data_IF_507497972214
#
_entry.id   IF_507497972214
#
_cell.length_a   1.000
_cell.length_b   1.000
_cell.length_c   1.000
_cell.angle_alpha   90.00
_cell.angle_beta   90.00
_cell.angle_gamma   90.00
#
_symmetry.space_group_name_H-M   'P 1'
#
loop_
_entity.id
_entity.type
_entity.pdbx_description
1 polymer ?
#
# COMPACT_ATOMS: atom_id res chain seq x y z
N UNK A 1 0.88 -15.66 65.65
CA UNK A 1 1.98 -14.67 65.28
C UNK A 1 3.14 -14.71 63.80
N UNK A 2 3.48 -16.09 63.63
CA UNK A 2 4.02 -16.50 62.11
C UNK A 2 3.01 -16.24 60.89
N UNK A 3 1.70 -16.34 61.50
CA UNK A 3 0.69 -16.87 59.70
C UNK A 3 0.75 -14.83 59.60
N UNK A 4 0.49 -14.61 60.63
CA UNK A 4 0.09 -12.79 60.34
C UNK A 4 1.27 -12.35 59.73
N UNK A 5 2.62 -12.45 60.10
CA UNK A 5 3.61 -12.28 59.41
C UNK A 5 3.79 -12.42 58.08
N UNK A 6 3.19 -13.57 57.95
CA UNK A 6 3.41 -14.53 56.49
C UNK A 6 2.65 -13.60 55.72
N UNK A 7 1.07 -13.33 56.05
CA UNK A 7 -0.03 -12.83 55.41
C UNK A 7 1.01 -10.89 54.90
N UNK A 8 1.03 -10.69 55.89
CA UNK A 8 1.58 -9.13 55.84
C UNK A 8 2.25 -9.51 54.17
N UNK A 9 3.61 -10.02 54.56
CA UNK A 9 4.87 -10.13 53.41
C UNK A 9 4.31 -10.53 52.36
N UNK A 10 3.27 -11.43 52.02
CA UNK A 10 2.64 -12.09 50.93
C UNK A 10 1.74 -10.32 50.35
N UNK A 11 0.92 -9.76 51.24
CA UNK A 11 0.47 -8.90 50.76
C UNK A 11 1.04 -7.54 50.17
N UNK A 12 2.58 -6.89 51.17
CA UNK A 12 3.51 -6.28 50.48
C UNK A 12 3.96 -6.86 48.72
N UNK A 13 4.45 -8.13 48.80
CA UNK A 13 4.73 -8.32 47.18
C UNK A 13 3.72 -8.05 46.25
N UNK A 14 2.49 -8.66 46.88
CA UNK A 14 1.59 -8.25 46.03
C UNK A 14 1.18 -6.79 45.26
N UNK A 15 1.25 -6.14 46.45
CA UNK A 15 1.56 -4.41 45.95
C UNK A 15 3.03 -4.19 45.20
N UNK A 16 3.78 -4.48 46.09
CA UNK A 16 4.62 -3.95 45.04
C UNK A 16 4.70 -4.37 43.98
N UNK A 17 4.05 -5.72 42.89
CA UNK A 17 3.93 -6.07 41.84
C UNK A 17 3.15 -5.20 41.05
N UNK A 18 1.75 -5.54 41.46
CA UNK A 18 1.06 -4.27 41.49
C UNK A 18 1.66 -2.62 40.78
N UNK A 19 2.37 -2.26 41.84
CA UNK A 19 2.99 -0.92 41.69
C UNK A 19 4.18 -1.21 40.25
N UNK A 20 4.58 -2.47 40.64
CA UNK A 20 5.76 -2.40 39.32
C UNK A 20 4.77 -2.37 37.70
N UNK A 21 3.69 -3.04 37.48
CA UNK A 21 2.47 -2.90 36.48
C UNK A 21 2.33 -1.95 36.31
N UNK A 22 1.46 -0.80 37.20
CA UNK A 22 1.46 0.54 36.78
C UNK A 22 1.89 1.25 36.29
N UNK A 23 3.76 0.87 36.89
CA UNK A 23 5.03 2.07 36.81
C UNK A 23 5.03 1.31 35.28
N UNK A 24 5.27 0.54 34.75
CA UNK A 24 5.52 -0.28 33.71
C UNK A 24 4.51 0.57 32.53
N UNK A 25 3.12 0.39 32.96
CA UNK A 25 2.42 0.98 32.18
C UNK A 25 2.03 2.67 31.63
N UNK A 26 2.66 2.88 32.94
CA UNK A 26 2.96 4.63 32.82
C UNK A 26 4.37 4.76 31.75
N UNK A 27 5.34 4.00 32.10
CA UNK A 27 6.77 4.24 31.16
C UNK A 27 6.08 3.43 29.78
N UNK A 28 5.30 2.83 29.53
CA UNK A 28 4.75 2.65 28.17
C UNK A 28 3.94 3.16 27.54
N UNK A 29 3.50 4.19 28.70
CA UNK A 29 1.99 5.27 28.06
C UNK A 29 3.03 6.72 28.30
N UNK A 30 4.30 6.86 28.67
CA UNK A 30 4.73 7.90 29.29
C UNK A 30 5.27 9.01 28.42
N UNK A 31 4.39 8.68 27.12
CA UNK A 31 4.76 10.64 26.18
C UNK A 31 3.49 11.63 27.03
N UNK A 32 4.63 12.43 27.52
CA UNK A 32 3.89 13.71 27.52
C UNK A 32 2.91 13.69 26.47
N UNK A 33 1.77 14.24 26.97
CA UNK A 33 0.84 14.59 26.16
C UNK A 33 0.94 15.66 25.20
N UNK A 34 1.54 15.18 24.32
CA UNK A 34 2.04 16.28 22.92
C UNK A 34 0.36 16.94 22.71
N UNK A 35 0.08 18.15 22.67
CA UNK A 35 -1.47 18.59 22.04
C UNK A 35 -1.22 18.47 20.35
N UNK A 36 -2.41 17.42 20.64
CA UNK A 36 -2.99 16.56 19.02
C UNK A 36 -2.99 17.37 18.28
N UNK A 37 -2.70 17.70 16.82
CA UNK A 37 -2.93 18.20 15.76
C UNK A 37 -3.95 17.37 15.32
N UNK A 38 -5.04 18.47 14.49
CA UNK A 38 -6.24 17.77 13.80
C UNK A 38 -5.17 16.77 12.47
N UNK A 39 -3.89 16.80 12.47
CA UNK A 39 -3.14 15.89 11.27
C UNK A 39 -2.34 14.57 11.91
N UNK A 40 -2.65 14.03 13.10
CA UNK A 40 -2.11 13.01 13.92
C UNK A 40 -2.61 12.47 15.32
N UNK A 41 -3.47 11.29 15.02
CA UNK A 41 -3.62 10.62 16.28
C UNK A 41 -3.27 9.30 16.80
N UNK A 42 -2.76 8.76 17.35
CA UNK A 42 -2.19 7.30 17.40
C UNK A 42 -3.78 6.27 17.32
N UNK A 43 -4.60 7.14 17.84
CA UNK A 43 -6.42 6.31 18.21
C UNK A 43 -6.75 5.98 16.55
N UNK A 44 -6.29 6.52 15.79
CA UNK A 44 -6.74 6.71 14.18
C UNK A 44 -5.73 5.00 13.23
N UNK A 45 -4.90 4.33 14.19
CA UNK A 45 -4.24 3.85 13.55
C UNK A 45 -4.16 2.57 14.61
N UNK A 46 -4.07 1.32 13.66
CA UNK A 46 -4.72 -0.04 14.44
C UNK A 46 -3.77 -0.92 14.16
N UNK A 47 -2.85 -1.44 15.36
CA UNK A 47 -1.71 -2.37 15.19
C UNK A 47 -2.86 -3.84 14.69
N UNK A 48 -2.14 -4.06 13.15
CA UNK A 48 -2.77 -5.57 12.84
C UNK A 48 -1.81 -6.55 12.80
N UNK A 49 -2.08 -7.53 12.24
CA UNK A 49 -1.27 -8.88 12.83
C UNK A 49 0.07 -8.29 11.31
N UNK A 50 1.05 -8.63 11.75
CA UNK A 50 2.09 -8.10 10.92
C UNK A 50 2.23 -9.54 9.86
N UNK A 51 2.54 -9.19 8.88
CA UNK A 51 3.26 -9.94 7.70
C UNK A 51 4.64 -9.69 7.18
N UNK A 52 4.93 -10.45 7.68
CA UNK A 52 6.78 -10.92 6.94
C UNK A 52 6.82 -10.41 6.07
N UNK A 53 7.68 -9.61 5.31
CA UNK A 53 8.07 -10.05 3.77
C UNK A 53 9.39 -9.78 3.31
N UNK A 54 9.83 -10.97 2.49
CA UNK A 54 11.03 -10.50 2.22
C UNK A 54 11.61 -9.62 1.38
N UNK A 55 12.42 -8.97 0.84
CA UNK A 55 13.20 -7.81 0.11
C UNK A 55 11.73 -6.79 0.47
N UNK A 56 11.26 -6.32 1.10
CA UNK A 56 10.46 -4.92 1.85
C UNK A 56 11.56 -4.04 1.99
N UNK A 57 12.26 -2.97 1.14
CA UNK A 57 12.80 -1.87 1.15
C UNK A 57 11.76 -0.54 1.38
N UNK A 58 10.43 -0.15 1.64
CA UNK A 58 10.29 0.67 2.13
C UNK A 58 8.60 0.80 1.66
N UNK A 59 8.38 1.76 2.00
CA UNK A 59 6.34 2.16 1.87
C UNK A 59 6.13 3.59 0.83
N UNK A 60 5.15 3.52 0.06
CA UNK A 60 4.53 4.66 -0.09
C UNK A 60 3.38 4.64 1.00
N UNK A 61 3.04 6.08 1.75
CA UNK A 61 2.20 6.25 2.57
C UNK A 61 1.69 7.87 2.32
N UNK A 62 0.62 7.82 2.34
CA UNK A 62 -0.14 9.19 2.34
C UNK A 62 0.14 10.09 3.76
N UNK A 63 -0.23 11.18 3.40
CA UNK A 63 -0.05 12.16 4.61
C UNK A 63 -1.09 13.26 4.94
N UNK A 64 -2.51 13.16 4.61
CA UNK A 64 -3.26 13.74 4.99
C UNK A 64 -3.40 13.30 6.19
N UNK A 65 -4.54 13.67 7.52
CA UNK A 65 -4.24 13.72 9.17
C UNK A 65 -4.87 12.17 9.27
N UNK A 66 -4.57 12.01 10.05
CA UNK A 66 -4.51 9.92 10.31
C UNK A 66 -6.22 9.63 10.55
N UNK A 67 -7.02 10.40 10.66
CA UNK A 67 -8.88 10.32 11.12
C UNK A 67 -8.82 10.11 9.12
N UNK A 68 -8.25 9.94 8.66
CA UNK A 68 -8.42 10.36 7.01
C UNK A 68 -7.66 8.87 6.23
N UNK A 69 -6.41 8.92 6.41
CA UNK A 69 -5.64 7.62 6.22
C UNK A 69 -5.14 6.53 7.44
N UNK A 70 -5.59 6.58 8.26
CA UNK A 70 -5.01 6.17 9.19
C UNK A 70 -5.61 4.34 9.36
N UNK A 71 -6.93 3.89 8.24
CA UNK A 71 -6.56 2.66 7.90
C UNK A 71 -5.97 2.05 6.56
N UNK A 72 -5.50 2.96 6.07
CA UNK A 72 -4.56 2.07 5.12
C UNK A 72 -3.07 2.61 5.64
N UNK A 73 -2.99 3.49 6.20
CA UNK A 73 -1.38 3.87 6.89
C UNK A 73 -1.11 2.03 7.40
N UNK A 74 -1.98 1.82 8.62
CA UNK A 74 -2.41 0.95 9.18
C UNK A 74 -2.20 -0.64 8.79
N UNK A 75 -2.94 -0.62 7.40
CA UNK A 75 -3.06 -1.81 6.54
C UNK A 75 -1.86 -1.89 5.48
N UNK A 76 -1.19 -0.48 5.11
CA UNK A 76 0.45 -0.89 4.94
C UNK A 76 1.47 -1.16 5.55
N UNK A 77 1.77 -0.86 6.87
CA UNK A 77 2.93 -1.20 7.87
C UNK A 77 2.30 -2.17 8.29
N UNK A 78 1.63 -3.13 8.25
CA UNK A 78 1.70 -4.67 8.75
C UNK A 78 2.54 -5.39 8.04
N UNK A 79 2.71 -4.62 6.81
CA UNK A 79 3.77 -5.39 6.32
C UNK A 79 5.66 -4.79 6.60
N UNK A 80 5.62 -6.28 7.18
CA UNK A 80 7.26 -6.22 8.09
C UNK A 80 8.72 -6.40 7.28
N UNK A 81 9.35 -5.94 7.21
CA UNK A 81 10.82 -6.34 6.31
C UNK A 81 11.05 -7.79 7.51
N UNK A 82 11.86 -8.34 6.77
CA UNK A 82 12.47 -9.75 7.59
C UNK A 82 14.13 -8.61 8.40
N UNK A 83 14.31 -7.82 7.44
CA UNK A 83 15.77 -7.11 7.92
C UNK A 83 15.22 -5.46 8.99
N UNK A 84 15.99 -6.08 9.87
CA UNK A 84 16.19 -4.60 10.96
C UNK A 84 16.27 -3.43 10.27
N UNK A 85 15.77 -2.70 9.97
CA UNK A 85 16.40 -1.43 9.46
C UNK A 85 16.30 -0.07 11.01
N UNK A 86 18.01 0.46 10.76
CA UNK A 86 18.23 1.26 11.97
C UNK A 86 17.88 3.18 11.57
N UNK A 87 17.79 2.76 9.98
CA UNK A 87 17.58 3.88 9.24
C UNK A 87 16.49 4.46 8.89
N UNK A 88 15.75 5.70 8.43
CA UNK A 88 14.45 5.38 7.14
C UNK A 88 14.38 6.71 7.23
N UNK A 89 14.78 6.70 5.69
CA UNK A 89 14.25 8.30 5.29
C UNK A 89 12.92 8.60 4.49
N UNK A 90 12.55 10.00 4.76
CA UNK A 90 11.14 10.19 4.58
C UNK A 90 11.13 11.21 3.40
N UNK A 91 11.12 10.66 2.03
CA UNK A 91 10.93 11.41 1.27
C UNK A 91 9.37 12.46 0.96
N UNK A 92 9.25 13.72 0.71
CA UNK A 92 8.29 14.59 1.17
C UNK A 92 8.32 15.95 -0.03
N UNK A 93 7.55 16.24 -0.29
CA UNK A 93 7.34 17.46 -1.05
C UNK A 93 6.41 18.11 -0.46
N UNK A 94 7.07 19.42 0.20
CA UNK A 94 5.97 20.13 1.17
C UNK A 94 5.31 21.16 0.11
N UNK A 95 3.88 20.80 0.40
CA UNK A 95 2.90 21.60 -0.50
C UNK A 95 3.16 23.46 0.48
N UNK A 96 3.33 23.31 1.77
CA UNK A 96 3.23 25.38 1.87
C UNK A 96 5.01 25.80 1.76
N UNK A 97 5.13 26.45 1.86
CA UNK A 97 5.98 27.63 2.40
C UNK A 97 6.81 27.62 3.48
N UNK A 98 5.86 27.27 4.23
CA UNK A 98 6.88 26.69 5.92
C UNK A 98 5.83 25.85 6.48
N UNK A 99 6.53 25.58 7.36
CA UNK A 99 6.43 23.92 8.36
C UNK A 99 4.09 24.59 8.89
N UNK A 100 3.91 23.98 9.01
CA UNK A 100 2.46 24.16 9.17
C UNK A 100 1.98 23.28 10.58
N UNK A 101 2.61 22.47 11.20
CA UNK A 101 2.17 21.78 12.30
C UNK A 101 3.15 22.44 13.77
N UNK A 102 2.79 22.78 14.36
CA UNK A 102 3.41 23.21 15.43
C UNK A 102 3.28 22.28 16.55
N UNK A 103 4.04 21.79 17.39
CA UNK A 103 3.97 20.96 18.17
C UNK A 103 5.05 21.49 19.47
N UNK A 104 4.21 21.57 20.79
CA UNK A 104 4.99 22.02 21.73
C UNK A 104 5.42 20.74 22.74
N UNK A 105 6.39 20.50 22.97
CA UNK A 105 7.07 19.78 24.03
C UNK A 105 8.05 20.09 24.81
N UNK A 106 8.53 19.02 25.82
CA UNK A 106 9.86 19.78 26.82
C UNK A 106 11.14 20.28 25.96
N UNK A 107 10.93 20.36 25.45
CA UNK A 107 12.59 21.77 24.15
C UNK A 107 11.82 22.55 23.68
N UNK A 108 10.61 22.99 24.01
CA UNK A 108 9.91 24.27 23.42
C UNK A 108 9.22 23.63 22.41
N UNK A 109 8.62 24.95 21.29
CA UNK A 109 7.81 24.61 20.20
C UNK A 109 8.77 24.57 18.92
N UNK A 110 8.48 22.99 18.48
CA UNK A 110 8.92 22.56 17.05
C UNK A 110 8.23 22.53 15.93
N UNK A 111 8.54 22.91 15.13
CA UNK A 111 7.34 23.23 13.50
C UNK A 111 7.93 21.99 12.54
N UNK A 112 6.81 21.63 11.64
CA UNK A 112 6.84 20.08 10.99
C UNK A 112 5.94 20.59 10.11
N UNK A 113 6.14 20.03 8.69
CA UNK A 113 5.64 19.85 7.23
C UNK A 113 4.53 18.64 8.13
N UNK A 114 3.63 18.88 7.58
CA UNK A 114 2.35 17.67 7.47
C UNK A 114 2.73 16.63 6.66
N UNK A 115 3.58 17.01 5.39
CA UNK A 115 4.01 15.85 4.57
C UNK A 115 5.02 15.06 5.30
N UNK A 116 6.13 15.53 6.11
CA UNK A 116 6.93 14.81 6.95
C UNK A 116 6.45 14.14 7.95
N UNK A 117 5.41 14.80 9.04
CA UNK A 117 5.07 14.89 10.87
C UNK A 117 4.04 13.44 10.35
N UNK A 118 3.05 13.44 9.73
CA UNK A 118 2.26 12.04 9.69
C UNK A 118 2.86 11.46 9.37
N UNK A 119 3.63 10.66 8.42
CA UNK A 119 4.28 9.29 8.26
C UNK A 119 5.21 9.12 8.94
N UNK A 120 5.84 10.05 9.42
CA UNK A 120 6.82 10.07 10.61
C UNK A 120 6.36 9.69 11.75
N UNK A 121 5.59 10.31 12.30
CA UNK A 121 4.65 9.99 13.64
C UNK A 121 3.95 8.67 13.27
N UNK A 122 3.14 7.66 12.45
CA UNK A 122 2.43 6.41 11.71
C UNK A 122 3.52 5.86 12.08
N UNK A 123 4.92 5.65 11.19
CA UNK A 123 6.34 4.90 11.58
C UNK A 123 6.54 4.79 12.71
N UNK A 124 6.78 5.75 13.60
CA UNK A 124 7.05 5.81 15.14
C UNK A 124 6.55 4.73 15.86
N UNK A 125 4.96 5.02 15.32
CA UNK A 125 4.02 4.08 16.63
C UNK A 125 4.14 3.04 15.97
N UNK A 126 4.07 2.22 15.10
CA UNK A 126 3.39 0.93 13.86
C UNK A 126 4.89 0.23 13.83
N UNK A 127 5.86 0.63 13.41
CA UNK A 127 7.29 0.30 13.16
C UNK A 127 8.27 0.34 14.54
N UNK A 128 8.41 1.31 15.15
CA UNK A 128 8.97 1.26 16.40
C UNK A 128 9.61 2.74 16.37
N UNK A 129 10.59 2.56 17.85
CA UNK A 129 11.45 3.95 18.47
C UNK A 129 13.20 3.38 17.70
N UNK A 130 13.15 2.44 17.63
CA UNK A 130 14.82 1.86 16.82
C UNK A 130 15.22 2.06 15.89
N UNK A 131 14.59 2.90 15.10
CA UNK A 131 14.47 3.43 13.93
C UNK A 131 14.63 4.80 14.27
N UNK A 132 16.20 5.62 12.88
CA UNK A 132 15.98 7.00 13.23
C UNK A 132 15.47 7.29 11.92
N UNK A 133 14.61 8.43 12.15
CA UNK A 133 13.73 8.57 10.86
C UNK A 133 14.27 10.16 10.12
N UNK A 134 14.79 9.83 9.60
CA UNK A 134 15.27 11.38 8.59
C UNK A 134 14.70 11.97 7.42
N UNK A 135 14.61 13.30 7.57
CA UNK A 135 13.67 14.06 6.59
C UNK A 135 14.15 14.33 5.46
N UNK A 136 13.45 13.92 4.19
CA UNK A 136 14.37 13.92 2.98
C UNK A 136 12.81 15.00 2.05
N UNK A 137 13.29 16.99 2.25
CA UNK A 137 13.14 17.62 1.52
C UNK A 137 13.23 17.82 0.20
N UNK A 138 11.69 17.27 -0.87
CA UNK A 138 12.53 17.00 -2.13
C UNK A 138 12.42 18.61 -3.03
N UNK A 139 11.83 19.44 -2.28
CA UNK A 139 11.73 20.75 -2.83
C UNK A 139 12.88 21.45 -2.83
N UNK A 140 13.60 21.20 -1.45
CA UNK A 140 15.06 22.11 -1.20
C UNK A 140 16.19 21.22 -1.98
N UNK A 141 16.07 19.90 -1.58
CA UNK A 141 17.29 18.86 -1.91
C UNK A 141 17.24 17.77 -3.29
N UNK A 142 18.49 18.07 -3.81
CA UNK A 142 18.08 17.26 -5.27
C UNK A 142 19.20 15.89 -4.79
N UNK A 143 19.66 15.89 -3.62
CA UNK A 143 20.50 14.56 -3.32
C UNK A 143 20.08 14.22 -2.11
N UNK A 144 19.49 12.75 -1.93
CA UNK A 144 19.42 11.97 -0.39
C UNK A 144 20.61 12.49 0.27
N UNK A 145 20.22 12.27 1.64
CA UNK A 145 21.57 12.85 2.64
C UNK A 145 22.13 11.80 2.69
N UNK A 146 21.85 10.57 2.64
CA UNK A 146 22.74 9.27 2.50
C UNK A 146 22.73 8.84 1.62
N UNK A 147 23.26 7.83 0.99
CA UNK A 147 23.55 6.84 -0.63
C UNK A 147 23.15 5.95 -0.27
N UNK A 148 22.21 5.24 -1.20
CA UNK A 148 21.23 4.45 -1.48
C UNK A 148 21.91 3.41 -0.41
N UNK A 149 21.30 2.31 0.54
CA UNK A 149 21.66 0.87 1.05
C UNK A 149 21.08 0.35 1.04
N UNK A 150 20.93 -0.78 0.81
CA UNK A 150 19.84 -1.82 1.29
C UNK A 150 19.71 -2.25 2.65
N UNK A 151 19.98 -1.14 4.00
CA UNK A 151 20.15 -1.11 5.58
C UNK A 151 19.28 -0.07 6.12
N UNK A 152 19.19 1.17 4.75
CA UNK A 152 17.93 1.91 5.01
C UNK A 152 16.65 1.90 4.24
N UNK A 153 15.79 2.18 5.20
CA UNK A 153 14.52 1.87 4.90
C UNK A 153 13.43 3.61 4.14
N UNK A 154 13.35 3.50 3.07
CA UNK A 154 12.88 4.24 2.48
C UNK A 154 11.36 4.61 2.41
N UNK A 155 10.69 5.50 3.06
CA UNK A 155 9.53 5.97 3.08
C UNK A 155 9.51 7.48 2.08
N UNK A 156 7.84 7.20 1.52
CA UNK A 156 7.21 8.10 0.33
C UNK A 156 6.75 8.55 0.90
N UNK A 157 6.16 9.91 1.27
CA UNK A 157 5.05 10.34 1.13
C UNK A 157 4.46 11.52 0.50
N UNK A 158 2.90 10.52 0.45
CA UNK A 158 2.32 11.10 -1.34
C UNK A 158 0.71 10.77 -0.86
N UNK A 159 -0.30 11.69 -1.39
CA UNK A 159 -1.21 11.55 -1.55
C UNK A 159 -1.77 12.52 -3.02
N UNK A 160 -2.85 12.33 -3.63
CA UNK A 160 -3.26 12.19 -4.92
C UNK A 160 -4.36 12.77 -5.34
N UNK A 161 -4.07 14.42 -4.70
CA UNK A 161 -5.23 15.28 -4.67
C UNK A 161 -5.71 15.76 -6.15
N UNK A 162 -7.09 15.71 -6.53
CA UNK A 162 -7.66 16.34 -7.49
C UNK A 162 -9.13 16.74 -7.44
N UNK A 163 -9.45 17.59 -8.08
CA UNK A 163 -11.00 18.32 -8.15
C UNK A 163 -12.13 17.80 -8.91
N UNK A 164 -11.92 16.22 -9.11
CA UNK A 164 -12.31 15.75 -10.17
C UNK A 164 -13.52 15.16 -9.55
N UNK A 165 -14.66 15.13 -10.47
CA UNK A 165 -16.07 14.14 -10.05
C UNK A 165 -15.77 12.57 -9.33
N UNK A 166 -16.31 11.48 -8.80
CA UNK A 166 -16.10 10.45 -8.21
C UNK A 166 -15.13 9.79 -9.09
N UNK A 167 -15.97 9.33 -9.68
CA UNK A 167 -15.55 7.93 -11.53
C UNK A 167 -14.26 8.54 -11.95
N UNK A 168 -14.61 10.23 -12.08
CA UNK A 168 -13.44 10.81 -13.40
C UNK A 168 -11.72 10.56 -12.20
N UNK A 169 -12.57 11.02 -11.03
CA UNK A 169 -10.76 10.85 -10.08
C UNK A 169 -10.17 9.66 -9.48
N UNK A 170 -11.60 8.65 -9.60
CA UNK A 170 -10.94 7.17 -9.27
C UNK A 170 -10.23 6.22 -10.81
N UNK A 171 -10.85 6.48 -11.72
CA UNK A 171 -10.33 6.18 -13.11
C UNK A 171 -9.00 6.58 -12.81
N UNK A 172 -8.59 8.09 -13.03
CA UNK A 172 -6.93 8.93 -12.78
C UNK A 172 -6.03 8.43 -11.55
N UNK A 173 -7.01 8.09 -10.55
CA UNK A 173 -6.10 7.28 -9.65
C UNK A 173 -5.63 6.17 -9.95
N UNK A 174 -6.50 4.94 -10.34
CA UNK A 174 -6.37 3.96 -10.91
C UNK A 174 -5.25 3.54 -12.25
N UNK A 175 -4.88 4.54 -12.94
CA UNK A 175 -3.93 4.88 -14.01
C UNK A 175 -2.62 5.31 -13.91
N UNK A 176 -2.84 6.58 -12.53
CA UNK A 176 -1.37 6.97 -11.69
C UNK A 176 -0.81 6.03 -10.73
N UNK A 177 -1.61 5.06 -10.16
CA UNK A 177 -1.25 3.67 -9.55
C UNK A 177 -0.54 3.12 -11.03
N UNK A 178 -0.68 2.47 -11.47
CA UNK A 178 -0.18 1.81 -12.68
C UNK A 178 1.33 2.66 -13.19
N UNK A 179 0.95 3.81 -13.26
CA UNK A 179 2.13 5.09 -13.78
C UNK A 179 3.22 5.09 -12.92
N UNK A 180 2.59 4.83 -11.80
CA UNK A 180 4.24 4.47 -10.81
C UNK A 180 4.69 3.61 -10.75
N UNK A 181 3.97 2.52 -11.00
CA UNK A 181 4.37 0.83 -10.78
C UNK A 181 5.55 0.72 -12.16
N UNK A 182 5.47 1.72 -13.41
CA UNK A 182 6.13 1.64 -14.33
C UNK A 182 7.20 2.38 -14.47
N UNK A 183 7.41 2.90 -13.40
CA UNK A 183 8.57 4.46 -12.57
C UNK A 183 8.31 5.34 -14.31
N UNK A 184 6.55 5.47 -14.54
CA UNK A 184 6.48 6.56 -15.88
C UNK A 184 5.78 7.84 -15.49
N UNK A 185 6.01 8.82 -15.24
CA UNK A 185 5.45 9.91 -14.67
C UNK A 185 4.91 11.36 -15.86
N UNK A 186 5.99 10.60 -17.09
CA UNK A 186 5.21 11.59 -17.86
C UNK A 186 3.93 11.19 -18.43
N UNK A 187 2.99 11.49 -17.44
CA UNK A 187 1.40 10.69 -18.08
C UNK A 187 0.09 11.90 -17.61
N UNK A 188 -0.60 12.30 -18.55
CA UNK A 188 -1.94 13.50 -17.93
C UNK A 188 -2.29 12.79 -16.58
N UNK A 189 -2.51 11.28 -16.24
CA UNK A 189 -2.81 10.99 -15.01
C UNK A 189 -2.22 11.31 -13.93
N UNK A 190 -0.62 11.14 -13.95
CA UNK A 190 0.36 11.73 -13.02
C UNK A 190 0.11 12.86 -12.17
N UNK A 191 -0.34 13.65 -13.14
CA UNK A 191 -1.00 15.76 -12.72
C UNK A 191 -1.91 15.19 -11.35
N UNK A 192 -2.55 13.94 -11.05
CA UNK A 192 -3.20 13.75 -9.73
C UNK A 192 -2.18 13.67 -8.82
N UNK A 193 -1.20 13.62 -9.06
CA UNK A 193 -0.05 13.12 -7.51
C UNK A 193 0.61 14.41 -7.48
N UNK A 194 0.01 14.83 -5.85
CA UNK A 194 0.12 16.19 -4.84
C UNK A 194 1.61 16.83 -5.97
N UNK A 195 2.68 15.97 -5.78
CA UNK A 195 3.93 16.35 -6.39
C UNK A 195 4.50 15.44 -6.66
N UNK A 196 4.98 14.78 -8.05
CA UNK A 196 5.26 13.42 -8.99
C UNK A 196 7.24 13.69 -9.00
N UNK A 197 7.64 15.04 -8.18
CA UNK A 197 9.41 15.00 -8.28
C UNK A 197 9.76 14.35 -7.30
N UNK A 198 8.80 14.15 -6.22
CA UNK A 198 9.50 13.02 -4.96
C UNK A 198 9.87 11.65 -5.80
N UNK A 199 8.82 11.66 -6.60
CA UNK A 199 8.91 10.03 -7.36
C UNK A 199 9.80 9.80 -8.55
N UNK A 200 10.49 11.12 -9.13
CA UNK A 200 11.51 11.34 -10.21
C UNK A 200 12.68 11.17 -9.25
N UNK A 201 12.64 12.07 -8.49
CA UNK A 201 14.63 12.07 -7.34
C UNK A 201 14.18 10.55 -6.74
N UNK A 202 13.38 9.58 -6.08
CA UNK A 202 12.94 8.36 -5.43
C UNK A 202 13.90 7.46 -6.93
N UNK A 203 12.91 7.27 -7.95
CA UNK A 203 13.50 6.29 -8.91
C UNK A 203 14.62 6.65 -10.06
N UNK A 204 15.50 7.96 -9.57
CA UNK A 204 16.66 8.10 -9.80
C UNK A 204 17.71 7.42 -8.34
N UNK A 205 17.03 7.54 -7.09
CA UNK A 205 18.15 7.03 -6.20
C UNK A 205 17.95 5.85 -5.96
N UNK A 206 17.07 4.67 -6.36
CA UNK A 206 16.53 3.42 -6.09
C UNK A 206 17.37 2.86 -7.54
N UNK A 207 18.27 0.90 -6.98
CA UNK A 207 18.16 0.57 -8.29
C UNK A 207 17.33 0.04 -8.93
N UNK A 208 17.97 -0.37 -10.78
CA UNK A 208 16.61 -0.62 -11.27
C UNK A 208 15.63 -2.04 -10.83
N UNK A 209 16.29 -3.03 -10.33
CA UNK A 209 15.73 -3.95 -9.58
C UNK A 209 14.51 -3.78 -8.56
N UNK A 210 14.45 -2.33 -8.31
CA UNK A 210 13.66 -2.09 -6.60
C UNK A 210 12.18 -1.80 -8.14
N UNK A 211 10.87 -2.41 -7.53
CA UNK A 211 9.48 -1.91 -7.76
C UNK A 211 8.69 -1.18 -6.93
N UNK A 212 7.39 -0.35 -7.26
CA UNK A 212 6.47 -0.29 -6.56
C UNK A 212 5.17 -1.51 -6.64
N UNK A 213 4.90 -1.88 -5.83
CA UNK A 213 3.62 -2.51 -5.86
C UNK A 213 2.64 -2.26 -4.71
N UNK A 214 1.26 -2.04 -5.96
CA UNK A 214 0.41 -0.92 -4.95
C UNK A 214 -0.28 -1.94 -4.35
N UNK A 215 -0.62 -1.47 -3.41
CA UNK A 215 -1.29 -2.07 -1.93
C UNK A 215 -2.55 -1.39 -1.32
N UNK A 216 -2.32 -0.66 -1.70
CA UNK A 216 -3.97 0.25 -0.78
C UNK A 216 -4.08 1.41 -1.61
N UNK A 217 -5.46 1.41 -1.23
CA UNK A 217 -6.57 2.72 -2.23
C UNK A 217 -7.56 2.58 -1.39
N UNK A 218 -7.45 4.39 -0.82
CA UNK A 218 -8.29 4.56 -0.36
C UNK A 218 -8.56 6.36 -0.80
N UNK A 219 -10.37 7.05 -0.20
CA UNK A 219 -10.67 8.31 -0.74
C UNK A 219 -10.92 9.19 0.62
N UNK A 220 -10.84 10.64 0.87
CA UNK A 220 -11.53 11.47 1.50
C UNK A 220 -12.58 11.25 1.33
N UNK A 221 -14.19 11.62 2.31
CA UNK A 221 -15.17 11.64 2.49
C UNK A 221 -15.54 12.56 1.60
N UNK A 222 -14.90 13.31 1.48
CA UNK A 222 -15.00 14.41 0.38
C UNK A 222 -14.51 14.28 -1.21
N UNK A 223 -14.89 15.09 -1.85
CA UNK A 223 -14.41 15.06 -3.27
C UNK A 223 -12.87 15.92 -2.98
N UNK A 224 -11.96 14.85 -3.84
CA UNK A 224 -10.96 15.25 -4.33
C UNK A 224 -9.45 14.91 -3.22
N UNK A 225 -9.51 13.97 -2.82
CA UNK A 225 -8.03 13.36 -2.26
C UNK A 225 -8.31 12.06 -2.44
N UNK A 226 -7.17 11.34 -2.96
CA UNK A 226 -7.22 9.84 -3.08
C UNK A 226 -5.97 9.54 -2.46
N UNK A 227 -6.00 8.16 -1.89
CA UNK A 227 -4.78 7.67 -0.82
C UNK A 227 -4.53 6.42 -0.71
N UNK A 228 -2.89 6.57 -1.71
CA UNK A 228 -2.60 5.06 -2.23
C UNK A 228 -1.57 5.05 -1.45
N UNK A 229 -1.20 3.46 -1.30
CA UNK A 229 -0.31 3.18 -0.67
C UNK A 229 0.55 2.03 -1.30
N UNK A 230 1.55 2.06 -1.70
CA UNK A 230 2.79 1.04 -1.99
C UNK A 230 3.91 0.31 -1.54
N UNK A 231 4.54 -0.86 -1.27
CA UNK A 231 5.35 -1.42 -1.03
C UNK A 231 6.46 -1.32 -2.20
N UNK A 232 7.77 -0.73 -1.30
CA UNK A 232 9.08 -1.15 -2.12
C UNK A 232 9.69 -2.19 -2.13
N UNK A 233 9.81 -2.86 -3.07
CA UNK A 233 10.66 -4.56 -3.07
C UNK A 233 11.26 -4.36 -3.89
N UNK A 234 12.66 -5.22 -3.64
CA UNK A 234 13.73 -5.56 -4.52
C UNK A 234 12.78 -6.93 -5.37
N UNK A 235 12.85 -7.31 -6.14
CA UNK A 235 12.61 -8.63 -7.18
C UNK A 235 13.44 -9.81 -6.55
N UNK A 236 12.77 -11.55 -6.20
CA UNK A 236 13.53 -12.24 -5.99
C UNK A 236 13.58 -13.00 -7.20
N UNK A 237 13.98 -13.82 -7.67
CA UNK A 237 14.41 -14.93 -8.76
C UNK A 237 13.59 -15.92 -7.98
N UNK A 238 12.14 -16.29 -8.22
CA UNK A 238 11.50 -17.38 -7.21
C UNK A 238 10.81 -18.36 -8.78
N UNK A 239 10.26 -19.22 -8.52
CA UNK A 239 9.37 -20.24 -8.82
C UNK A 239 8.32 -19.56 -8.61
N UNK A 240 7.60 -19.99 -9.63
CA UNK A 240 5.96 -18.92 -9.49
C UNK A 240 5.03 -20.01 -9.86
N UNK A 241 3.68 -20.55 -9.48
CA UNK A 241 2.83 -21.33 -9.65
C UNK A 241 1.83 -20.76 -10.94
N UNK A 242 2.00 -19.40 -11.17
CA UNK A 242 1.08 -19.04 -12.62
C UNK A 242 2.10 -17.48 -13.27
N UNK A 243 1.97 -16.90 -14.12
CA UNK A 243 1.74 -15.87 -14.62
C UNK A 243 1.02 -15.41 -15.78
N UNK A 244 0.62 -13.89 -15.10
CA UNK A 244 -0.02 -13.08 -15.77
C UNK A 244 0.41 -12.25 -16.59
N UNK A 245 0.28 -11.75 -17.87
CA UNK A 245 0.97 -11.01 -18.73
C UNK A 245 -0.50 -9.64 -19.16
N UNK A 246 -0.27 -8.15 -18.39
CA UNK A 246 -0.95 -7.16 -18.74
C UNK A 246 -0.45 -6.08 -19.63
N UNK A 247 -1.25 -5.97 -20.36
CA UNK A 247 -0.63 -4.42 -21.20
C UNK A 247 -1.53 -3.14 -21.72
N UNK A 248 -0.82 -1.91 -21.82
CA UNK A 248 -1.53 -0.88 -21.74
C UNK A 248 -0.65 0.18 -22.80
N UNK A 249 -1.53 0.95 -23.23
CA UNK A 249 -1.57 2.55 -23.81
C UNK A 249 -0.70 2.99 -23.58
N UNK A 250 -0.60 4.19 -24.34
CA UNK A 250 0.21 5.59 -23.47
C UNK A 250 -0.60 6.12 -22.93
N UNK A 251 -1.90 6.17 -22.29
CA UNK A 251 -2.65 6.44 -21.41
C UNK A 251 -3.15 5.38 -20.25
N UNK A 252 -2.13 4.73 -20.23
CA UNK A 252 -2.45 3.51 -19.01
C UNK A 252 -3.83 2.83 -19.03
N UNK A 253 -4.27 2.85 -20.43
CA UNK A 253 -5.17 1.89 -20.49
C UNK A 253 -5.20 0.78 -20.60
N UNK A 254 -5.64 -0.52 -20.19
CA UNK A 254 -5.53 -2.16 -20.49
C UNK A 254 -6.27 -2.37 -21.68
N UNK A 255 -5.08 -2.91 -22.27
CA UNK A 255 -5.90 -3.94 -23.69
C UNK A 255 -5.82 -5.29 -23.98
N UNK A 256 -5.27 -5.60 -22.42
CA UNK A 256 -5.15 -7.38 -22.76
C UNK A 256 -4.81 -7.73 -21.35
N UNK A 257 -4.63 -8.91 -20.91
CA UNK A 257 -4.39 -9.50 -19.75
C UNK A 257 -4.43 -11.25 -19.85
N UNK A 258 -3.67 -11.67 -19.91
CA UNK A 258 -3.34 -13.71 -20.44
C UNK A 258 -3.05 -14.00 -18.94
N UNK A 259 -3.30 -14.93 -18.46
CA UNK A 259 -2.86 -15.72 -17.27
C UNK A 259 -2.15 -17.39 -17.78
N UNK A 260 -1.67 -17.90 -17.57
CA UNK A 260 -0.95 -19.12 -17.51
C UNK A 260 -0.88 -20.05 -16.42
N UNK A 261 -1.10 -20.90 -16.19
CA UNK A 261 -0.53 -21.73 -14.87
C UNK A 261 0.60 -23.20 -15.44
N UNK A 262 1.38 -22.97 -16.70
CA UNK A 262 2.25 -23.46 -16.98
C UNK A 262 3.78 -23.14 -16.26
N UNK A 263 4.19 -23.44 -15.40
CA UNK A 263 5.59 -23.06 -14.95
C UNK A 263 6.46 -23.01 -16.03
N UNK A 264 6.51 -24.15 -16.99
CA UNK A 264 7.74 -23.89 -17.55
C UNK A 264 7.66 -23.31 -19.51
N UNK A 265 6.59 -22.15 -18.88
CA UNK A 265 6.43 -21.15 -20.21
C UNK A 265 7.72 -20.23 -20.21
N UNK A 266 7.51 -20.41 -21.60
CA UNK A 266 8.95 -19.46 -22.41
C UNK A 266 8.32 -17.48 -21.99
N UNK A 267 8.92 -17.08 -20.94
CA UNK A 267 7.87 -15.42 -21.15
C UNK A 267 8.05 -14.38 -22.16
N UNK A 268 9.42 -15.11 -22.49
CA UNK A 268 8.95 -13.71 -24.09
C UNK A 268 7.54 -14.08 -25.09
N UNK A 269 8.05 -15.38 -25.20
CA UNK A 269 6.76 -15.91 -25.97
C UNK A 269 5.59 -16.20 -25.61
N UNK A 270 5.54 -15.99 -24.19
CA UNK A 270 4.27 -15.83 -23.91
C UNK A 270 3.44 -13.99 -23.68
N UNK A 271 4.67 -12.84 -23.44
CA UNK A 271 4.51 -12.12 -23.88
C UNK A 271 4.28 -11.65 -25.08
N UNK A 272 5.15 -11.99 -25.82
CA UNK A 272 4.61 -11.84 -27.99
C UNK A 272 3.07 -12.56 -28.09
N UNK A 273 2.97 -13.54 -27.41
CA UNK A 273 1.80 -14.13 -27.91
C UNK A 273 0.61 -12.93 -26.68
N UNK A 274 0.57 -12.19 -26.02
CA UNK A 274 -0.10 -11.44 -25.13
C UNK A 274 -0.50 -9.99 -26.08
N UNK A 275 0.55 -9.53 -26.23
CA UNK A 275 1.03 -8.50 -27.21
C UNK A 275 0.40 -8.73 -28.44
N UNK A 276 0.36 -9.83 -29.50
CA UNK A 276 -0.58 -10.32 -30.65
C UNK A 276 -1.80 -10.07 -30.31
N UNK A 277 -2.51 -10.64 -29.42
CA UNK A 277 -3.67 -10.98 -28.49
C UNK A 277 -4.58 -9.59 -28.45
N UNK A 278 -3.55 -8.69 -27.85
CA UNK A 278 -4.17 -6.97 -27.65
C UNK A 278 -4.32 -6.49 -29.15
N UNK A 279 -3.31 -6.60 -29.88
CA UNK A 279 -3.26 -6.09 -31.52
C UNK A 279 -4.59 -6.85 -32.54
N UNK A 280 -4.75 -8.23 -31.93
CA UNK A 280 -5.80 -8.56 -32.67
C UNK A 280 -6.96 -8.77 -32.68
N UNK A 281 -7.32 -9.48 -31.16
CA UNK A 281 -8.49 -10.28 -31.01
C UNK A 281 -8.76 -10.21 -29.36
N UNK A 282 -8.53 -8.67 -28.94
CA UNK A 282 -8.38 -8.35 -27.14
C UNK A 282 -9.78 -8.78 -27.10
N UNK A 283 -9.55 -9.95 -25.98
CA UNK A 283 -11.52 -10.26 -25.12
C UNK A 283 -11.59 -9.33 -23.87
N UNK A 284 -10.63 -8.55 -23.64
CA UNK A 284 -10.72 -7.28 -22.52
C UNK A 284 -11.44 -6.75 -22.71
N UNK A 285 -11.10 -5.81 -23.92
CA UNK A 285 -11.55 -4.54 -24.45
C UNK A 285 -13.07 -5.03 -26.00
N UNK A 286 -12.79 -6.56 -25.75
CA UNK A 286 -14.21 -6.63 -27.10
C UNK A 286 -13.26 -6.11 -28.59
N UNK A 287 -11.84 -5.73 -28.19
CA UNK A 287 -11.54 -5.17 -30.00
C UNK A 287 -11.58 -3.71 -29.72
N UNK A 288 -12.16 -3.51 -28.91
CA UNK A 288 -12.25 -1.48 -29.06
C UNK A 288 -10.84 -0.66 -28.67
N UNK A 289 -10.11 -1.44 -28.90
CA UNK A 289 -8.09 -0.89 -28.39
C UNK A 289 -7.89 -1.02 -29.66
N UNK A 290 -8.21 -2.09 -30.74
CA UNK A 290 -7.33 -2.26 -32.02
C UNK A 290 -6.38 -1.20 -32.58
N UNK A 291 -5.50 -1.66 -32.86
CA UNK A 291 -4.66 -0.32 -33.77
C UNK A 291 -4.17 0.74 -32.67
N UNK A 292 -4.36 0.80 -31.53
CA UNK A 292 -3.92 1.66 -30.66
C UNK A 292 -2.09 0.96 -30.01
N UNK A 293 -1.16 2.08 -29.86
CA UNK A 293 -0.02 1.56 -29.70
C UNK A 293 0.37 1.03 -27.95
N UNK A 294 0.50 -0.16 -27.71
CA UNK A 294 1.12 -0.94 -26.84
C UNK A 294 2.51 -0.22 -26.63
N UNK A 295 2.72 0.62 -24.71
CA UNK A 295 3.63 1.12 -24.46
C UNK A 295 4.35 0.38 -22.98
N UNK A 296 3.33 -0.25 -22.54
CA UNK A 296 3.58 -0.53 -21.39
C UNK A 296 3.20 -2.25 -20.89
N UNK A 297 3.93 -2.96 -20.40
CA UNK A 297 3.62 -4.21 -20.04
C UNK A 297 3.71 -4.51 -18.70
N UNK A 298 2.85 -5.18 -17.77
CA UNK A 298 3.19 -5.69 -16.34
C UNK A 298 3.20 -6.92 -16.75
N UNK A 299 4.36 -7.80 -16.33
CA UNK A 299 4.32 -9.46 -15.88
C UNK A 299 4.03 -9.49 -14.10
N UNK A 300 2.94 -10.25 -14.04
CA UNK A 300 2.43 -10.35 -12.82
C UNK A 300 3.15 -12.19 -12.28
N UNK A 301 4.10 -12.65 -11.29
CA UNK A 301 4.31 -13.74 -11.46
C UNK A 301 3.65 -13.80 -10.25
N UNK A 302 2.64 -14.82 -9.87
CA UNK A 302 1.74 -15.91 -8.86
C UNK A 302 2.73 -16.69 -7.91
N UNK A 303 2.49 -16.61 -7.08
CA UNK A 303 2.75 -17.23 -5.67
C UNK A 303 1.76 -17.79 -4.78
N UNK A 304 1.52 -18.88 -4.62
CA UNK A 304 0.48 -19.44 -4.05
C UNK A 304 0.64 -19.21 -2.41
N UNK A 305 -0.52 -18.47 -1.60
CA UNK A 305 -0.27 -18.39 0.04
C UNK A 305 -0.69 -20.22 0.40
N UNK A 306 0.28 -21.04 1.02
CA UNK A 306 0.24 -21.89 1.71
C UNK A 306 -0.21 -22.04 3.40
N UNK A 307 -0.46 -21.10 3.72
CA UNK A 307 -0.53 -20.64 4.73
C UNK A 307 -2.21 -20.62 4.56
N UNK A 308 -2.72 -21.66 5.27
CA UNK A 308 -4.52 -21.59 5.05
C UNK A 308 -4.98 -20.52 6.57
N UNK A 309 -4.29 -20.11 7.77
CA UNK A 309 -4.46 -19.22 8.13
C UNK A 309 -4.30 -18.03 7.94
N UNK A 310 -3.99 -17.56 6.72
CA UNK A 310 -3.96 -16.65 6.21
C UNK A 310 -5.01 -16.12 5.71
N UNK A 311 -5.64 -15.11 6.53
CA UNK A 311 -6.81 -14.19 5.75
C UNK A 311 -6.72 -13.52 4.40
N UNK A 312 -7.65 -13.57 3.53
CA UNK A 312 -7.77 -12.49 2.53
C UNK A 312 -6.99 -11.29 2.85
N UNK A 313 -6.38 -10.78 2.31
CA UNK A 313 -5.86 -9.34 2.31
C UNK A 313 -5.97 -8.39 1.02
N UNK A 314 -6.62 -7.30 0.72
CA UNK A 314 -6.86 -6.45 -0.18
C UNK A 314 -5.74 -6.03 -0.65
N UNK A 315 -5.65 -5.34 -2.29
CA UNK A 315 -4.19 -5.50 -2.63
C UNK A 315 -3.31 -6.19 -2.54
N UNK A 316 -3.03 -7.02 -1.46
CA UNK A 316 -1.76 -8.43 -1.51
C UNK A 316 -2.28 -9.52 -2.14
N UNK A 317 -3.09 -9.93 -1.78
CA UNK A 317 -3.80 -11.34 -1.94
C UNK A 317 -4.87 -11.39 -3.45
N UNK A 318 -4.15 -11.87 -4.72
CA UNK A 318 -4.87 -12.21 -5.71
C UNK A 318 -5.95 -13.52 -5.29
N UNK A 319 -7.26 -13.46 -5.95
CA UNK A 319 -8.18 -14.70 -5.70
C UNK A 319 -8.75 -15.21 -7.04
N UNK A 320 -8.13 -17.02 -6.68
CA UNK A 320 -8.99 -18.34 -7.64
C UNK A 320 -10.14 -18.79 -6.87
N UNK A 321 -11.03 -18.67 -7.93
CA UNK A 321 -12.73 -19.37 -6.94
C UNK A 321 -13.31 -19.06 -8.46
N UNK A 322 -14.54 -20.28 -8.07
CA UNK A 322 -14.99 -20.85 -9.29
C UNK A 322 -14.76 -21.41 -10.36
N UNK A 323 -13.43 -21.47 -10.64
CA UNK A 323 -12.76 -21.56 -12.15
C UNK A 323 -12.40 -20.29 -12.76
N UNK A 324 -12.39 -19.22 -11.80
CA UNK A 324 -12.04 -17.89 -12.27
C UNK A 324 -11.11 -17.39 -11.40
N UNK A 325 -10.67 -16.07 -12.00
CA UNK A 325 -9.05 -15.58 -11.37
C UNK A 325 -9.52 -13.90 -11.45
N UNK A 326 -8.88 -13.58 -10.46
CA UNK A 326 -8.71 -11.56 -10.05
C UNK A 326 -7.13 -11.69 -9.40
N UNK A 327 -6.90 -10.60 -10.48
CA UNK A 327 -5.40 -10.08 -9.73
C UNK A 327 -5.48 -9.34 -8.28
N UNK A 328 -4.52 -9.10 -7.93
CA UNK A 328 -5.05 -8.38 -6.57
C UNK A 328 -5.53 -6.97 -7.00
N UNK A 329 -5.01 -6.44 -8.05
CA UNK A 329 -5.17 -5.39 -8.65
C UNK A 329 -6.72 -4.65 -8.99
N UNK A 330 -7.17 -5.73 -9.31
CA UNK A 330 -8.46 -5.86 -9.55
C UNK A 330 -9.33 -5.09 -8.64
N UNK A 331 -8.97 -5.89 -7.10
CA UNK A 331 -9.76 -5.46 -5.87
C UNK A 331 -9.54 -4.20 -5.45
N UNK A 332 -8.46 -3.68 -5.94
CA UNK A 332 -8.22 -1.95 -6.11
C UNK A 332 -8.55 -0.82 -6.52
N UNK A 333 -8.77 -1.95 -7.90
CA UNK A 333 -9.40 -0.82 -9.00
C UNK A 333 -10.89 -1.18 -9.27
N UNK A 334 -11.71 -1.76 -8.28
CA UNK A 334 -13.18 -1.97 -8.32
C UNK A 334 -14.20 -2.42 -6.89
N UNK A 335 -13.02 -2.33 -5.70
CA UNK A 335 -13.94 -2.30 -4.63
C UNK A 335 -13.58 -1.27 -3.25
N UNK A 336 -14.52 -1.14 -2.96
CA UNK A 336 -13.98 -0.27 -1.63
C UNK A 336 -13.17 -1.00 0.02
N UNK A 337 -12.75 -0.36 0.44
CA UNK A 337 -11.63 -1.35 1.50
C UNK A 337 -12.48 -1.79 2.47
N UNK A 338 -13.73 -2.20 2.64
CA UNK A 338 -14.75 -3.07 3.05
C UNK A 338 -15.02 -4.18 1.90
N UNK A 339 -14.49 -4.46 0.97
CA UNK A 339 -14.53 -5.11 -0.27
C UNK A 339 -16.01 -5.22 -1.43
N UNK A 340 -16.93 -4.11 -1.14
CA UNK A 340 -17.85 -4.20 -1.83
C UNK A 340 -17.62 -3.56 -2.95
N UNK A 341 -18.51 -3.53 -4.06
CA UNK A 341 -17.55 -3.54 -5.20
C UNK A 341 -18.08 -1.93 -5.65
N UNK A 342 -17.53 -1.13 -5.97
CA UNK A 342 -17.92 0.29 -6.57
C UNK A 342 -19.22 0.17 -8.01
N UNK A 343 -20.02 0.99 -7.69
CA UNK A 343 -21.03 1.06 -8.83
C UNK A 343 -20.76 2.01 -9.44
N UNK A 344 -21.67 1.87 -10.84
CA UNK A 344 -21.84 3.26 -11.70
C UNK A 344 -22.47 4.45 -10.99
N UNK A 345 -23.49 4.11 -9.73
CA UNK A 345 -24.31 4.94 -9.57
C UNK A 345 -23.54 5.73 -8.25
N UNK A 346 -22.70 5.22 -7.93
CA UNK A 346 -21.75 5.89 -6.78
C UNK A 346 -21.15 7.17 -7.17
N UNK A 347 -21.47 8.31 -6.18
CA UNK A 347 -21.03 9.59 -6.46
C UNK A 347 -19.76 9.92 -6.08
N UNK A 348 -19.39 9.09 -4.88
CA UNK A 348 -18.47 9.41 -3.64
C UNK A 348 -17.99 7.98 -2.91
N UNK A 349 -17.13 8.78 -2.33
CA UNK A 349 -16.58 7.17 -1.47
C UNK A 349 -17.02 7.11 -0.21
N UNK A 350 -18.37 6.53 -0.16
CA UNK A 350 -19.10 6.18 1.27
C UNK A 350 -19.02 4.72 1.78
N UNK A 351 -18.25 4.30 3.02
CA UNK A 351 -17.99 3.46 3.54
C UNK A 351 -19.23 3.41 4.86
N UNK A 352 -20.46 2.36 4.44
CA UNK A 352 -21.20 2.24 5.35
C UNK A 352 -21.24 1.63 6.17
N UNK A 353 -20.60 0.31 5.72
CA UNK A 353 -20.03 -0.97 6.93
C UNK A 353 -18.59 -0.74 6.91
N UNK A 354 -18.31 -1.41 8.41
CA UNK A 354 -17.01 -1.44 8.50
C UNK A 354 -16.49 -2.76 8.28
N UNK A 355 -17.41 -3.80 7.99
CA UNK A 355 -16.40 -5.06 8.08
C UNK A 355 -16.75 -5.49 6.75
N UNK A 356 -15.16 -5.82 6.35
CA UNK A 356 -14.45 -6.59 5.12
C UNK A 356 -15.17 -8.20 4.66
N UNK A 357 -15.83 -8.23 3.26
CA UNK A 357 -16.55 -8.96 3.07
C UNK A 357 -15.94 -9.02 1.42
N UNK A 358 -16.45 -10.62 1.20
CA UNK A 358 -15.36 -11.24 -0.20
C UNK A 358 -16.89 -11.43 -1.13
N UNK A 359 -17.88 -11.17 -0.77
CA UNK A 359 -19.69 -11.57 -1.44
C UNK A 359 -19.69 -10.83 -2.47
N UNK A 360 -19.78 -9.62 -3.14
CA UNK A 360 -19.40 -9.00 -4.30
C UNK A 360 -18.68 -9.82 -4.95
N UNK A 361 -17.16 -10.07 -5.07
CA UNK A 361 -16.01 -10.46 -5.55
C UNK A 361 -16.12 -12.09 -5.80
N UNK A 362 -17.16 -12.64 -4.53
CA UNK A 362 -17.15 -14.26 -5.43
C UNK A 362 -18.49 -14.24 -6.30
N UNK A 363 -19.25 -13.27 -6.33
CA UNK A 363 -20.51 -13.20 -7.66
C UNK A 363 -19.78 -12.40 -8.55
N UNK A 364 -18.83 -11.87 -8.86
CA UNK A 364 -18.55 -11.09 -10.08
C UNK A 364 -17.45 -12.57 -10.41
N UNK A 365 -16.73 -13.34 -9.37
CA UNK A 365 -16.06 -14.58 -10.33
C UNK A 365 -16.93 -15.37 -10.96
N UNK A 366 -18.35 -15.61 -9.53
CA UNK A 366 -19.06 -16.64 -10.55
C UNK A 366 -19.65 -16.40 -11.63
N UNK A 367 -20.27 -15.12 -11.96
CA UNK A 367 -20.50 -14.30 -13.41
C UNK A 367 -19.05 -14.59 -14.69
N UNK A 368 -17.86 -13.87 -14.43
CA UNK A 368 -16.51 -14.33 -14.75
C UNK A 368 -16.52 -15.78 -15.50
N UNK A 369 -16.16 -16.56 -14.52
CA UNK A 369 -16.98 -18.23 -14.75
C UNK A 369 -17.69 -18.67 -15.54
N UNK A 370 -18.83 -18.27 -15.49
CA UNK A 370 -20.52 -18.90 -16.22
C UNK A 370 -20.36 -20.43 -15.50
N UNK A 371 -19.98 -20.34 -14.10
CA UNK A 371 -20.28 -21.11 -13.27
C UNK A 371 -20.85 -21.04 -12.15
N UNK A 372 -22.15 -20.87 -12.35
CA UNK A 372 -23.50 -20.54 -10.90
C UNK A 372 -23.25 -21.94 -9.96
N UNK A 373 -22.96 -23.11 -10.31
CA UNK A 373 -23.06 -24.26 -9.66
C UNK A 373 -22.15 -24.65 -8.97
N UNK A 374 -20.84 -24.20 -8.90
CA UNK A 374 -19.29 -24.80 -9.45
C UNK A 374 -19.55 -24.79 -7.06
N UNK A 375 -18.32 -25.06 -6.66
CA UNK A 375 -18.48 -25.32 -5.40
C UNK A 375 -17.32 -24.16 -5.00
N UNK A 376 -17.29 -23.50 -4.17
CA UNK A 376 -16.34 -22.36 -4.21
C UNK A 376 -15.10 -22.91 -3.46
N UNK A 377 -13.82 -23.45 -4.80
CA UNK A 377 -11.91 -23.76 -4.04
C UNK A 377 -11.41 -22.41 -4.25
N UNK A 378 -11.64 -22.09 -2.23
CA UNK A 378 -10.80 -20.33 -2.99
C UNK A 378 -9.34 -20.98 -2.69
N UNK A 379 -8.66 -20.73 -3.69
CA UNK A 379 -7.09 -19.73 -3.68
C UNK A 379 -6.66 -18.84 -3.47
N UNK A 380 -5.66 -18.26 -2.34
CA UNK A 380 -5.05 -17.16 -2.71
C UNK A 380 -3.45 -17.22 -3.44
N UNK A 381 -2.89 -16.40 -3.83
CA UNK A 381 -2.10 -16.02 -4.38
C UNK A 381 -1.99 -14.67 -4.32
N UNK A 382 -0.23 -14.70 -3.67
CA UNK A 382 0.53 -13.41 -3.58
C UNK A 382 1.16 -13.07 -4.97
N UNK A 383 1.69 -11.94 -5.11
CA UNK A 383 2.08 -11.68 -6.67
C UNK A 383 3.63 -11.04 -6.63
N UNK A 384 4.53 -11.10 -7.20
CA UNK A 384 5.88 -10.30 -7.85
C UNK A 384 5.73 -9.67 -8.89
N UNK A 385 6.36 -8.53 -9.41
CA UNK A 385 5.99 -7.74 -10.66
C UNK A 385 7.41 -7.18 -11.60
N UNK A 386 7.31 -7.55 -12.63
CA UNK A 386 8.27 -7.02 -13.36
C UNK A 386 7.55 -5.96 -14.50
N UNK A 387 7.96 -4.55 -14.76
CA UNK A 387 7.34 -4.21 -15.78
C UNK A 387 8.30 -4.03 -17.15
N UNK A 388 7.79 -3.40 -18.26
CA UNK A 388 8.63 -3.22 -19.16
C UNK A 388 7.74 -1.91 -19.80
N UNK A 389 8.46 -1.34 -20.53
CA UNK A 389 7.87 0.57 -21.08
C UNK A 389 9.12 0.43 -22.25
N UNK A 390 8.15 0.36 -23.27
CA UNK A 390 8.93 0.73 -24.81
C UNK A 390 8.95 2.41 -25.35
#
# INVERSE_FOLDING_TARGET
MIIIYLLIIFLCIILCIILALIICKKTITGGTPVNHTNWYHSSDLTVLPNITVDKLHGYVLPHAGTRFTGPIISHTLRFKPIIKYKKAIIFYYPASKYEDIEIEDSSGKNYYYHEYYVPWQSCLYLLGRDIEYIPFNARLNKIPPIEFSPEVLIIVSSDFSHFYPFHTGFQLENKAAHALMHKFLQLPCAKIIDDYRTYEILFDYIPENYYLKWLGHDRSDTNGVGYMSFLLLSRVERKFDGLFVTVYDEQMDAHECLGSWNTNINEEDFIKHTLKSATETSRLTQGEKIGIPIKFITITYLHKELDKSISFIRGWHSIYAYGAFYLSDVLLEHSYPNGNWIKHSDTEWRQTDKTFSLSDTFNSLKKKSNQFNALCNLQLYYSEIKTITY
#
